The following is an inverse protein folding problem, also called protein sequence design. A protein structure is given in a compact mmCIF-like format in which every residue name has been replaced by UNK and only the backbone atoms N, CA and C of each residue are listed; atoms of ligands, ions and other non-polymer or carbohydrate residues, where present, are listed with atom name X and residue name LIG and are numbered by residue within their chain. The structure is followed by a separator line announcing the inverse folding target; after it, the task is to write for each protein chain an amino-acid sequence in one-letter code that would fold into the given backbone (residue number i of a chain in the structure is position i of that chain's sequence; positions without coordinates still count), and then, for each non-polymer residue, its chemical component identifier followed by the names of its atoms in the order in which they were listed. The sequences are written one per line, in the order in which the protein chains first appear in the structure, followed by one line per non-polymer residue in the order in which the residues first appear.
data_IF_173619463520
#
_entry.id   IF_173619463520
#
_cell.length_a   1.000
_cell.length_b   1.000
_cell.length_c   1.000
_cell.angle_alpha   90.00
_cell.angle_beta   90.00
_cell.angle_gamma   90.00
#
_symmetry.space_group_name_H-M   'P 1'
#
loop_
_entity.id
_entity.type
_entity.pdbx_description
1 polymer ?
#
# COMPACT_ATOMS: atom_id res chain seq x y z
N UNK A 1 -17.90 -22.49 -19.42
CA UNK A 1 -17.72 -21.27 -19.94
C UNK A 1 -17.36 -20.23 -18.84
N UNK A 2 -15.56 -19.85 -18.44
CA UNK A 2 -14.88 -19.23 -17.48
C UNK A 2 -15.33 -18.06 -17.90
N UNK A 3 -16.00 -17.64 -16.50
CA UNK A 3 -15.90 -16.30 -16.06
C UNK A 3 -14.77 -16.27 -15.56
N UNK A 4 -13.35 -15.32 -16.76
CA UNK A 4 -12.20 -14.77 -16.40
C UNK A 4 -13.03 -13.13 -15.63
N UNK A 5 -12.94 -13.18 -14.39
CA UNK A 5 -13.08 -12.09 -13.71
C UNK A 5 -11.58 -11.02 -13.71
N UNK A 6 -11.62 -10.59 -14.73
CA UNK A 6 -10.61 -9.44 -14.64
C UNK A 6 -10.83 -8.42 -14.05
N UNK A 7 -10.74 -8.18 -13.12
CA UNK A 7 -10.94 -7.72 -11.78
C UNK A 7 -10.38 -5.76 -12.61
N UNK A 8 -11.13 -5.03 -12.97
CA UNK A 8 -10.89 -3.74 -13.53
C UNK A 8 -10.16 -3.39 -12.25
N UNK A 9 -9.31 -2.58 -12.77
CA UNK A 9 -8.59 -1.58 -11.79
C UNK A 9 -9.63 -0.45 -11.59
N UNK A 10 -10.87 -0.74 -10.85
CA UNK A 10 -11.70 1.05 -10.56
C UNK A 10 -10.03 1.87 -10.16
N UNK A 11 -10.14 2.70 -10.67
CA UNK A 11 -9.97 3.62 -10.04
C UNK A 11 -10.64 4.87 -9.62
N UNK A 12 -10.98 3.56 -8.52
CA UNK A 12 -11.62 5.09 -7.41
C UNK A 12 -11.04 5.53 -6.50
N UNK A 13 -10.75 7.00 -6.25
CA UNK A 13 -10.21 7.20 -5.10
C UNK A 13 -10.74 6.69 -4.11
N UNK A 14 -9.97 5.33 -3.61
CA UNK A 14 -9.98 4.60 -2.75
C UNK A 14 -9.83 5.86 -1.81
N UNK A 15 -10.64 6.08 -0.51
CA UNK A 15 -10.31 6.57 0.89
C UNK A 15 -8.49 6.06 1.39
N UNK A 16 -7.86 6.94 1.30
CA UNK A 16 -6.66 6.00 1.82
C UNK A 16 -6.92 5.51 3.34
N UNK A 17 -6.90 4.17 3.39
CA UNK A 17 -7.35 3.70 4.34
C UNK A 17 -5.83 3.12 5.33
N UNK A 18 -5.59 4.13 6.44
CA UNK A 18 -4.25 3.75 7.23
C UNK A 18 -4.88 2.50 8.34
N UNK A 19 -4.06 1.39 7.99
CA UNK A 19 -4.11 0.33 8.85
C UNK A 19 -3.11 0.15 10.02
N UNK A 20 -3.23 -0.11 11.49
CA UNK A 20 -2.32 -0.28 11.97
C UNK A 20 -1.40 -1.37 11.61
N UNK A 21 -1.96 -2.55 11.11
CA UNK A 21 -1.47 -3.61 11.08
C UNK A 21 -1.65 -4.14 9.87
N UNK A 22 -0.81 -4.74 9.49
CA UNK A 22 -0.50 -5.38 8.05
C UNK A 22 -1.26 -6.44 7.75
N UNK A 23 -2.01 -7.35 9.13
CA UNK A 23 -2.78 -8.75 8.23
C UNK A 23 -4.27 -7.58 8.08
N UNK A 24 -4.52 -6.39 8.66
CA UNK A 24 -5.90 -5.96 8.33
C UNK A 24 -5.80 -5.53 7.10
N UNK A 25 -4.71 -4.88 7.00
CA UNK A 25 -4.66 -4.02 5.15
C UNK A 25 -4.57 -5.36 3.90
N UNK A 26 -3.57 -6.46 4.46
CA UNK A 26 -3.72 -7.17 3.49
C UNK A 26 -5.07 -8.17 3.46
N UNK A 27 -5.97 -7.89 4.25
CA UNK A 27 -7.30 -8.30 4.31
C UNK A 27 -8.36 -7.53 3.18
N UNK A 28 -7.93 -6.14 2.89
CA UNK A 28 -8.76 -5.01 2.40
C UNK A 28 -8.15 -5.10 0.67
N UNK A 29 -6.31 -5.69 0.90
CA UNK A 29 -5.59 -5.35 -0.54
C UNK A 29 -6.07 -6.94 -0.71
N UNK A 30 -7.22 -7.63 -1.32
CA UNK A 30 -6.50 -9.45 -1.22
C UNK A 30 -5.54 -9.08 -3.16
N UNK A 31 -5.99 -8.30 -3.54
CA UNK A 31 -5.75 -7.79 -5.21
C UNK A 31 -4.06 -7.20 -5.37
N UNK A 32 -3.97 -6.29 -4.01
CA UNK A 32 -2.91 -5.52 -3.75
C UNK A 32 -1.49 -5.82 -3.27
N UNK A 33 -0.27 -5.20 -2.69
CA UNK A 33 0.59 -5.13 -2.14
C UNK A 33 0.56 -4.35 -0.85
N UNK A 34 0.41 -4.79 0.49
CA UNK A 34 0.71 -3.57 1.58
C UNK A 34 1.60 -3.25 1.12
N UNK A 35 1.95 -1.59 1.51
CA UNK A 35 2.80 -1.11 1.77
C UNK A 35 2.73 0.06 3.16
N UNK A 36 3.76 0.14 3.38
CA UNK A 36 4.29 1.00 5.00
C UNK A 36 4.09 2.88 4.63
N UNK A 37 3.37 3.13 4.58
CA UNK A 37 3.18 4.81 4.26
C UNK A 37 3.59 5.32 5.36
N UNK A 38 4.70 6.48 5.19
CA UNK A 38 5.10 7.32 6.52
C UNK A 38 4.46 8.70 5.74
N UNK A 39 3.28 9.37 6.62
CA UNK A 39 2.48 9.92 6.31
C UNK A 39 3.50 11.65 6.64
N UNK A 40 4.83 11.18 7.23
CA UNK A 40 5.24 12.45 7.93
C UNK A 40 6.43 12.67 6.56
N UNK A 41 7.13 11.88 5.73
CA UNK A 41 7.36 12.22 4.64
C UNK A 41 6.98 11.73 3.49
N UNK A 42 5.65 11.84 3.22
CA UNK A 42 4.82 11.80 2.42
C UNK A 42 5.30 10.38 1.33
N UNK A 43 6.05 9.05 2.17
CA UNK A 43 6.86 8.11 1.15
C UNK A 43 6.25 7.12 1.69
N UNK A 44 6.20 5.95 0.79
CA UNK A 44 5.94 4.75 1.09
C UNK A 44 7.01 3.52 0.59
N UNK A 45 7.25 2.77 1.43
CA UNK A 45 7.84 1.52 1.57
C UNK A 45 7.05 0.11 1.58
N UNK A 46 7.67 -0.51 -0.05
CA UNK A 46 7.20 -1.51 -0.51
C UNK A 46 7.83 -2.71 0.43
N UNK A 47 7.12 -4.15 1.07
CA UNK A 47 7.76 -5.14 1.57
C UNK A 47 9.10 -5.69 1.05
N UNK A 48 9.67 -5.96 1.63
CA UNK A 48 11.60 -6.26 1.58
C UNK A 48 12.41 -5.03 1.97
N UNK A 49 12.19 -3.53 1.89
CA UNK A 49 12.70 -2.67 2.31
C UNK A 49 12.56 -2.63 4.05
N UNK A 50 14.02 -1.68 4.39
CA UNK A 50 14.78 -2.15 5.94
C UNK A 50 13.66 -1.15 6.19
N UNK A 51 13.01 -0.22 5.74
CA UNK A 51 11.89 0.72 6.39
C UNK A 51 10.82 0.20 6.63
N UNK A 52 10.12 -0.76 5.53
CA UNK A 52 9.25 -1.56 6.08
C UNK A 52 8.30 -1.60 7.41
N UNK A 53 7.73 -1.25 7.94
CA UNK A 53 7.05 -1.31 9.61
C UNK A 53 7.85 -0.79 10.07
N UNK A 54 8.48 0.58 9.94
CA UNK A 54 9.58 1.61 10.48
C UNK A 54 8.97 2.45 10.72
N UNK A 55 8.87 3.28 12.25
CA UNK A 55 8.38 3.81 12.51
C UNK A 55 7.22 4.35 13.02
N UNK A 56 6.38 5.23 14.05
CA UNK A 56 4.79 5.45 14.69
C UNK A 56 4.27 6.23 13.49
N UNK A 57 4.49 7.11 13.12
CA UNK A 57 3.67 7.97 12.18
C UNK A 57 3.77 7.47 10.78
N UNK A 58 3.24 6.15 10.31
CA UNK A 58 3.36 5.56 9.63
C UNK A 58 1.92 4.67 10.16
N UNK A 59 1.63 3.84 8.21
CA UNK A 59 0.27 3.32 8.27
C UNK A 59 0.56 1.79 7.30
N UNK A 60 -0.02 1.06 7.86
CA UNK A 60 0.09 -0.04 6.39
C UNK A 60 -0.74 0.33 5.75
N UNK A 61 -0.79 0.66 4.02
CA UNK A 61 -2.45 0.96 3.63
C UNK A 61 -2.07 0.13 1.95
N UNK A 62 -2.83 0.23 1.08
CA UNK A 62 -2.73 -0.91 -0.48
C UNK A 62 -1.73 0.12 -1.10
N UNK A 63 -0.79 -0.66 -1.98
CA UNK A 63 0.24 0.18 -2.89
C UNK A 63 -0.60 0.74 -3.66
N UNK A 64 -2.29 0.63 -4.31
CA UNK A 64 -2.66 1.43 -5.37
C UNK A 64 -3.23 2.64 -5.05
N UNK A 65 -3.73 2.62 -3.55
CA UNK A 65 -4.25 3.61 -2.53
C UNK A 65 -3.15 4.79 -2.57
N UNK A 66 -1.71 4.64 -2.23
CA UNK A 66 -0.60 5.16 -2.20
C UNK A 66 -0.30 5.97 -3.01
N UNK A 67 -0.30 4.84 -4.26
CA UNK A 67 -0.16 5.21 -5.77
C UNK A 67 -1.57 6.67 -6.25
N UNK A 68 -2.54 6.05 -6.19
CA UNK A 68 -3.70 6.82 -6.25
C UNK A 68 -3.49 8.90 -5.54
N UNK A 69 -3.40 8.29 -4.17
CA UNK A 69 -2.85 9.64 -3.23
C UNK A 69 -1.44 10.72 -3.79
N UNK A 70 -0.47 10.14 -4.69
CA UNK A 70 0.28 10.35 -5.47
C UNK A 70 1.25 10.48 -4.19
N UNK A 71 1.61 10.17 -3.45
CA UNK A 71 2.59 9.32 -2.62
C UNK A 71 3.69 8.96 -3.02
N UNK A 72 5.14 9.22 -2.93
CA UNK A 72 6.25 8.77 -3.29
C UNK A 72 6.56 7.55 -3.00
N UNK A 73 6.75 6.61 -4.01
CA UNK A 73 7.46 4.93 -3.69
C UNK A 73 9.09 5.65 -3.02
N UNK A 74 9.41 5.12 -2.01
CA UNK A 74 11.02 5.00 -1.80
C UNK A 74 11.72 4.02 -2.54
N UNK A 75 12.64 4.25 -3.31
CA UNK A 75 13.10 3.68 -4.10
C UNK A 75 14.72 2.93 -3.49
N UNK A 76 15.16 3.15 -2.33
CA UNK A 76 16.09 2.96 -1.38
C UNK A 76 15.50 1.66 -0.77
N UNK A 77 16.15 0.91 -1.21
CA UNK A 77 15.85 -0.79 -0.50
C UNK A 77 15.97 -2.31 -1.02
N UNK A 78 15.90 -1.57 -2.83
CA UNK A 78 16.00 -2.82 -3.29
C UNK A 78 17.57 -2.98 -3.65
N UNK A 79 17.85 -4.37 -2.46
CA UNK A 79 19.68 -4.95 -2.73
C UNK A 79 19.24 -6.60 -3.35
#
# INVERSE_FOLDING_TARGET
MIFAAGKAAEVAATPLTPFRYEAQAQRHCPGDQVVWLDFRKGVYYRKGQKLYGQGFDGSFVCANEARDSLYRSSRLGLR
#
